data_IF_346899320345
#
_entry.id   IF_346899320345
#
_cell.length_a   1.000
_cell.length_b   1.000
_cell.length_c   1.000
_cell.angle_alpha   90.00
_cell.angle_beta   90.00
_cell.angle_gamma   90.00
#
_symmetry.space_group_name_H-M   'P 1'
#
loop_
_entity.id
_entity.type
_entity.pdbx_description
1 polymer ?
#
# COMPACT_ATOMS: atom_id res chain seq x y z
N UNK A 1 -7.06 2.19 -30.42
CA UNK A 1 -8.15 2.36 -29.25
C UNK A 1 -9.40 1.82 -28.70
N UNK A 2 -9.84 0.38 -29.58
CA UNK A 2 -10.55 -0.32 -28.96
C UNK A 2 -10.13 -1.27 -27.98
N UNK A 3 -9.04 -1.74 -28.24
CA UNK A 3 -7.93 -2.48 -26.79
C UNK A 3 -8.18 -2.00 -25.71
N UNK A 4 -7.47 -1.00 -25.27
CA UNK A 4 -7.80 -0.37 -24.46
C UNK A 4 -8.58 -0.27 -23.14
N UNK A 5 -9.67 0.32 -24.07
CA UNK A 5 -11.30 0.46 -23.45
C UNK A 5 -11.77 -1.10 -23.02
N UNK A 6 -11.27 -1.85 -24.09
CA UNK A 6 -12.07 -3.44 -23.73
C UNK A 6 -11.45 -4.21 -22.03
N UNK A 7 -9.81 -3.93 -22.11
CA UNK A 7 -9.29 -4.19 -20.94
C UNK A 7 -9.75 -3.77 -19.62
N UNK A 8 -9.74 -2.49 -20.03
CA UNK A 8 -10.51 -1.65 -18.72
C UNK A 8 -11.89 -1.89 -18.15
N UNK A 9 -12.73 -2.37 -19.32
CA UNK A 9 -14.19 -2.44 -19.57
C UNK A 9 -14.23 -4.36 -18.63
N UNK A 10 -13.48 -5.51 -18.82
CA UNK A 10 -13.09 -6.46 -18.21
C UNK A 10 -12.64 -6.44 -16.68
N UNK A 11 -11.39 -5.90 -16.70
CA UNK A 11 -11.03 -5.27 -15.24
C UNK A 11 -12.56 -4.50 -14.29
N UNK A 12 -13.13 -4.08 -14.66
CA UNK A 12 -14.14 -3.28 -14.10
C UNK A 12 -15.47 -4.62 -14.16
N UNK A 13 -15.33 -5.43 -15.25
CA UNK A 13 -16.30 -6.73 -14.81
C UNK A 13 -15.79 -7.87 -13.85
N UNK A 14 -14.59 -7.87 -13.20
CA UNK A 14 -14.24 -8.81 -12.64
C UNK A 14 -14.40 -7.95 -11.35
N UNK A 15 -14.75 -6.57 -10.94
CA UNK A 15 -14.37 -5.75 -9.82
C UNK A 15 -13.85 -5.70 -8.80
N UNK A 16 -13.56 -4.88 -8.21
CA UNK A 16 -12.19 -4.35 -7.37
C UNK A 16 -11.97 -4.98 -6.57
N UNK A 17 -13.48 -5.64 -5.68
CA UNK A 17 -13.52 -6.65 -4.20
C UNK A 17 -12.97 -8.28 -5.15
N UNK A 18 -12.91 -8.99 -6.32
CA UNK A 18 -12.56 -9.75 -6.65
C UNK A 18 -11.38 -9.88 -7.81
N UNK A 19 -10.74 -8.92 -7.54
CA UNK A 19 -9.32 -8.84 -8.16
C UNK A 19 -8.01 -9.51 -8.00
N UNK A 20 -8.55 -11.40 -8.22
CA UNK A 20 -7.15 -12.27 -7.36
C UNK A 20 -6.46 -12.25 -8.44
N UNK A 21 -5.43 -13.04 -8.13
CA UNK A 21 -4.40 -13.66 -9.19
C UNK A 21 -5.13 -14.46 -10.40
N UNK A 22 -5.86 -15.36 -9.61
CA UNK A 22 -6.99 -16.08 -10.22
C UNK A 22 -7.52 -15.47 -11.71
N UNK A 23 -8.34 -14.86 -10.77
CA UNK A 23 -9.24 -14.15 -12.05
C UNK A 23 -9.13 -13.24 -12.50
N UNK A 24 -7.85 -12.98 -12.39
CA UNK A 24 -7.02 -11.92 -13.56
C UNK A 24 -6.54 -13.03 -15.41
N UNK A 25 -5.84 -14.22 -14.53
CA UNK A 25 -5.33 -15.47 -14.90
C UNK A 25 -6.63 -16.09 -15.98
N UNK A 26 -7.78 -16.30 -15.29
CA UNK A 26 -9.40 -16.35 -16.01
C UNK A 26 -9.48 -15.25 -16.85
N UNK A 27 -9.45 -14.62 -16.87
CA UNK A 27 -10.17 -13.38 -17.50
C UNK A 27 -8.94 -13.60 -18.86
N UNK A 28 -7.49 -13.42 -18.52
CA UNK A 28 -6.69 -13.34 -19.61
C UNK A 28 -6.97 -14.38 -21.02
N UNK A 29 -6.96 -15.85 -20.28
CA UNK A 29 -7.98 -16.69 -20.76
C UNK A 29 -8.39 -17.00 -21.68
N UNK A 30 -9.80 -16.46 -21.23
CA UNK A 30 -10.42 -16.06 -21.88
C UNK A 30 -10.68 -15.50 -23.60
N UNK A 31 -9.99 -14.38 -23.06
CA UNK A 31 -8.96 -12.93 -24.02
C UNK A 31 -8.20 -14.13 -25.01
N UNK A 32 -7.94 -14.91 -24.81
CA UNK A 32 -6.81 -16.24 -25.60
C UNK A 32 -7.62 -16.86 -26.53
N UNK A 33 -8.54 -17.84 -25.38
CA UNK A 33 -9.43 -18.34 -26.36
C UNK A 33 -10.62 -17.64 -27.56
N UNK A 34 -10.95 -17.21 -27.07
CA UNK A 34 -11.60 -15.82 -28.03
C UNK A 34 -11.04 -15.55 -29.51
N UNK A 35 -9.41 -15.68 -29.36
CA UNK A 35 -8.94 -14.93 -30.50
C UNK A 35 -8.88 -13.21 -30.37
N UNK A 36 -9.21 -13.07 -29.39
CA UNK A 36 -8.89 -11.24 -29.05
C UNK A 36 -7.17 -11.18 -28.73
N UNK A 37 -6.46 -11.89 -28.44
CA UNK A 37 -5.34 -11.70 -27.69
C UNK A 37 -4.15 -13.00 -28.38
N UNK A 38 -3.24 -12.68 -28.52
CA UNK A 38 -2.16 -14.38 -28.55
C UNK A 38 -2.27 -14.47 -27.10
N UNK A 39 -1.16 -15.53 -27.00
CA UNK A 39 -0.84 -16.16 -25.65
C UNK A 39 0.59 -15.35 -25.42
N UNK A 40 1.17 -14.59 -26.15
CA UNK A 40 2.45 -13.74 -25.56
C UNK A 40 2.00 -12.72 -25.18
N UNK A 41 0.89 -11.65 -26.09
CA UNK A 41 -0.32 -11.02 -25.64
C UNK A 41 -0.66 -10.38 -24.48
N UNK A 42 -1.58 -11.98 -24.04
CA UNK A 42 -2.19 -12.56 -22.81
C UNK A 42 -0.85 -12.47 -21.93
N UNK A 43 0.16 -12.58 -22.02
CA UNK A 43 0.84 -13.34 -20.89
C UNK A 43 1.71 -11.93 -20.59
N UNK A 44 2.00 -11.18 -21.58
CA UNK A 44 2.41 -9.64 -21.18
C UNK A 44 1.24 -8.79 -20.47
N UNK A 45 -0.02 -8.85 -20.69
CA UNK A 45 -1.44 -8.34 -20.35
C UNK A 45 -1.32 -8.36 -18.33
N UNK A 46 -1.38 -10.18 -18.23
CA UNK A 46 -1.40 -10.64 -17.18
C UNK A 46 -0.51 -9.71 -16.27
N UNK A 47 1.00 -9.86 -16.34
CA UNK A 47 2.25 -9.64 -15.49
C UNK A 47 1.91 -7.92 -15.61
N UNK A 48 1.42 -6.77 -16.64
CA UNK A 48 0.97 -5.42 -16.45
C UNK A 48 -0.03 -5.37 -15.30
N UNK A 49 -1.05 -6.27 -15.43
CA UNK A 49 -2.29 -6.18 -14.48
C UNK A 49 -1.72 -6.37 -12.88
N UNK A 50 -0.90 -7.47 -12.67
CA UNK A 50 -0.36 -7.93 -11.78
C UNK A 50 0.93 -6.65 -10.78
N UNK A 51 1.10 -6.27 -11.75
CA UNK A 51 2.38 -4.64 -11.55
C UNK A 51 1.23 -3.88 -11.14
N UNK A 52 0.50 -3.33 -11.93
CA UNK A 52 -0.17 -2.24 -11.59
C UNK A 52 -1.22 -2.69 -10.27
N UNK A 53 -2.19 -3.85 -10.08
CA UNK A 53 -2.89 -4.23 -8.91
C UNK A 53 -1.68 -4.00 -7.17
N UNK A 54 -0.66 -4.71 -7.71
CA UNK A 54 0.55 -4.06 -6.37
C UNK A 54 0.68 -3.16 -6.12
N UNK A 55 1.05 -2.07 -7.39
CA UNK A 55 1.19 -0.51 -7.09
C UNK A 55 0.05 0.29 -6.42
N UNK A 56 -1.06 -0.03 -6.73
CA UNK A 56 -2.36 0.29 -6.37
C UNK A 56 -2.53 -0.17 -4.84
N UNK A 57 -2.20 -1.03 -4.61
CA UNK A 57 -2.25 -1.88 -2.87
C UNK A 57 -1.29 -0.90 -2.34
N UNK A 58 0.00 -0.77 -2.99
CA UNK A 58 0.73 -0.43 -1.92
C UNK A 58 0.46 1.15 -1.96
N UNK A 59 -0.13 2.03 -2.76
CA UNK A 59 -0.53 3.48 -2.53
C UNK A 59 -1.83 3.75 -2.14
N UNK A 60 -2.84 2.29 -1.82
CA UNK A 60 -3.87 2.53 -1.12
C UNK A 60 -3.62 2.21 0.71
N UNK A 61 -2.45 1.39 0.53
CA UNK A 61 -2.12 0.97 2.41
C UNK A 61 -1.62 2.29 2.50
N UNK A 62 -0.73 2.78 1.94
CA UNK A 62 -0.21 4.03 2.61
C UNK A 62 -0.78 5.27 2.83
N UNK A 63 -1.95 5.46 2.12
CA UNK A 63 -2.79 6.56 2.25
C UNK A 63 -4.01 6.14 3.48
N UNK A 64 -4.11 4.91 3.14
CA UNK A 64 -4.90 4.68 4.83
C UNK A 64 -3.76 4.69 5.60
N UNK A 65 -3.25 4.44 5.86
CA UNK A 65 -1.90 4.65 7.03
C UNK A 65 -1.87 5.91 7.04
N UNK A 66 -1.29 6.63 6.03
CA UNK A 66 -1.60 8.40 6.80
C UNK A 66 -2.97 8.90 7.24
N UNK A 67 -3.82 8.49 6.58
CA UNK A 67 -5.15 8.99 7.55
C UNK A 67 -5.37 8.32 8.69
N UNK A 68 -5.11 7.15 8.93
CA UNK A 68 -5.29 6.62 10.30
C UNK A 68 -4.23 7.53 11.10
N UNK A 69 -2.94 7.73 10.60
CA UNK A 69 -1.68 8.73 11.95
C UNK A 69 -2.71 10.37 11.77
N UNK A 70 -3.07 10.66 10.66
CA UNK A 70 -4.03 12.07 11.06
C UNK A 70 -5.30 11.86 12.17
N UNK A 71 -5.68 10.71 11.69
CA UNK A 71 -6.67 10.83 13.00
C UNK A 71 -6.32 10.21 14.30
N UNK A 72 -5.55 9.79 14.92
CA UNK A 72 -4.92 9.17 16.01
C UNK A 72 -3.78 10.56 16.45
N UNK A 73 -3.72 11.29 15.46
CA UNK A 73 -3.48 12.81 16.31
C UNK A 73 -4.05 13.91 16.28
N UNK A 74 -5.34 13.83 15.80
CA UNK A 74 -6.47 14.81 16.14
C UNK A 74 -6.81 14.50 17.14
N UNK A 75 -7.04 13.37 17.58
CA UNK A 75 -7.22 12.51 18.80
C UNK A 75 -6.60 12.92 20.19
N UNK A 76 -4.78 13.61 20.18
CA UNK A 76 -4.01 13.70 20.73
C UNK A 76 -3.54 12.41 20.91
N UNK A 77 -3.72 11.35 20.06
CA UNK A 77 -3.00 9.99 20.59
C UNK A 77 -1.93 9.68 19.99
N UNK A 78 -0.93 9.69 20.97
CA UNK A 78 1.06 9.23 20.17
C UNK A 78 0.85 7.93 20.01
N UNK A 79 2.07 8.13 19.57
CA UNK A 79 3.04 6.70 19.04
C UNK A 79 3.80 6.02 20.26
N UNK A 80 3.73 4.95 20.70
CA UNK A 80 4.79 4.36 21.87
C UNK A 80 6.14 5.00 21.35
N UNK A 81 6.60 4.52 20.34
CA UNK A 81 7.74 5.34 20.06
C UNK A 81 8.12 6.68 20.34
N UNK A 82 7.24 7.75 20.26
CA UNK A 82 7.24 9.11 20.71
C UNK A 82 7.50 9.35 22.50
N UNK A 83 6.74 8.21 22.62
CA UNK A 83 6.76 8.60 24.58
C UNK A 83 8.04 7.60 24.86
N UNK A 84 8.62 6.57 23.67
CA UNK A 84 9.69 6.12 24.52
C UNK A 84 10.98 6.76 24.36
N UNK A 85 10.78 8.16 23.40
CA UNK A 85 11.98 8.98 23.17
C UNK A 85 11.75 10.30 23.82
N UNK A 86 10.64 10.27 24.38
CA UNK A 86 10.64 11.53 25.31
C UNK A 86 11.11 10.85 26.69
N UNK A 87 10.97 9.54 27.17
CA UNK A 87 11.77 8.95 28.09
C UNK A 87 13.24 9.10 28.40
N UNK A 88 13.60 8.72 26.88
CA UNK A 88 15.08 8.83 27.34
C UNK A 88 15.69 10.09 26.99
N UNK A 89 15.30 11.19 26.37
CA UNK A 89 15.23 13.18 26.61
C UNK A 89 15.33 13.04 28.27
N UNK A 90 14.07 12.48 28.54
CA UNK A 90 14.13 12.50 30.29
C UNK A 90 15.20 12.26 31.21
N UNK A 91 15.81 11.15 31.11
CA UNK A 91 17.02 10.43 31.41
C UNK A 91 18.08 11.21 31.16
N UNK A 92 18.19 11.47 30.18
CA UNK A 92 19.69 12.17 29.93
C UNK A 92 19.65 13.16 30.51
N UNK A 93 18.30 14.14 30.76
CA UNK A 93 18.12 15.18 31.01
C UNK A 93 18.93 15.18 32.51
N UNK A 94 17.46 14.23 33.35
CA UNK A 94 18.12 13.75 34.62
C UNK A 94 19.63 13.69 35.26
N UNK A 95 20.38 13.02 34.15
CA UNK A 95 21.82 12.54 34.15
C UNK A 95 22.52 13.90 34.41
N UNK A 96 22.24 14.66 34.01
CA UNK A 96 23.00 16.04 33.04
C UNK A 96 22.77 16.89 34.30
N UNK A 97 21.65 17.34 34.99
CA UNK A 97 21.18 17.77 36.11
C UNK A 97 21.99 17.47 37.76
N UNK A 98 21.72 15.87 37.39
CA UNK A 98 22.75 15.33 38.56
C UNK A 98 24.33 15.49 38.41
N UNK A 99 24.91 15.79 37.34
CA UNK A 99 26.06 16.33 37.11
C UNK A 99 26.02 17.66 37.53
N UNK A 100 25.78 18.51 37.36
CA UNK A 100 25.69 20.05 37.80
C UNK A 100 25.57 20.22 38.67
N UNK A 101 24.80 19.69 39.56
CA UNK A 101 23.94 19.80 40.84
C UNK A 101 25.20 19.07 42.16
N UNK A 102 25.89 18.00 41.58
CA UNK A 102 26.87 17.02 41.74
C UNK A 102 28.23 17.74 41.97
N UNK A 103 28.46 18.82 41.22
CA UNK A 103 29.65 20.21 41.51
C UNK A 103 29.58 20.95 41.82
N UNK A 104 28.79 21.18 42.52
CA UNK A 104 28.59 22.00 43.62
C UNK A 104 28.58 22.00 45.27
#
# INVERSE_FOLDING_TARGET
MLSESFKRWLLAGVGLAVLTKEKMEEAVQELIKQGEVSKEEGKELLDNLMEKAESQRRELSKRVGDEVQKVLGSMGLVRKEDLDGLQEKIQELEERLRRLEGDN
#
